data_IF_904543028005
#
_entry.id   IF_904543028005
#
_cell.length_a   1.000
_cell.length_b   1.000
_cell.length_c   1.000
_cell.angle_alpha   90.00
_cell.angle_beta   90.00
_cell.angle_gamma   90.00
#
_symmetry.space_group_name_H-M   'P 1'
#
loop_
_entity.id
_entity.type
_entity.pdbx_description
1 polymer ?
#
# COMPACT_ATOMS: atom_id res chain seq x y z
N UNK A 1 -13.67 -20.38 -4.62
CA UNK A 1 -13.85 -21.54 -5.66
C UNK A 1 -12.89 -21.48 -6.65
N UNK A 2 -11.93 -22.11 -6.39
CA UNK A 2 -10.71 -21.74 -7.96
C UNK A 2 -11.37 -23.12 -8.86
N UNK A 3 -11.80 -22.98 -9.82
CA UNK A 3 -11.74 -24.06 -11.01
C UNK A 3 -10.51 -24.15 -11.96
N UNK A 4 -10.37 -25.36 -12.32
CA UNK A 4 -8.90 -25.24 -13.39
C UNK A 4 -9.56 -25.39 -14.77
N UNK A 5 -8.99 -25.26 -15.35
CA UNK A 5 -9.61 -25.17 -17.20
C UNK A 5 -9.54 -26.47 -16.95
N UNK A 6 -9.25 -27.49 -16.74
CA UNK A 6 -9.34 -28.85 -16.84
C UNK A 6 -9.95 -29.30 -15.82
N UNK A 7 -10.62 -29.11 -15.01
CA UNK A 7 -11.73 -29.09 -13.73
C UNK A 7 -13.17 -28.85 -14.82
N UNK A 8 -13.22 -27.37 -15.80
CA UNK A 8 -14.11 -27.54 -16.21
C UNK A 8 -14.13 -27.86 -17.46
N UNK A 9 -13.35 -28.66 -17.93
CA UNK A 9 -13.79 -29.77 -19.09
C UNK A 9 -14.38 -30.90 -19.17
N UNK A 10 -13.78 -31.55 -17.54
CA UNK A 10 -14.27 -32.60 -16.78
C UNK A 10 -16.08 -32.33 -16.40
N UNK A 11 -16.58 -31.27 -16.03
CA UNK A 11 -17.88 -30.91 -15.59
C UNK A 11 -18.34 -30.32 -16.44
N UNK A 12 -18.15 -30.14 -18.10
CA UNK A 12 -19.08 -29.64 -18.86
C UNK A 12 -19.38 -31.09 -20.20
N UNK A 13 -18.37 -32.55 -19.90
CA UNK A 13 -17.82 -33.38 -20.56
C UNK A 13 -17.22 -33.02 -22.00
N UNK A 14 -16.56 -32.01 -21.82
CA UNK A 14 -15.61 -31.71 -23.22
C UNK A 14 -14.39 -32.47 -23.48
N UNK A 15 -14.17 -32.57 -24.45
CA UNK A 15 -12.64 -32.57 -24.65
C UNK A 15 -11.60 -31.49 -24.78
N UNK A 16 -10.27 -31.62 -24.27
CA UNK A 16 -9.55 -30.61 -23.65
C UNK A 16 -9.06 -29.64 -24.99
N UNK A 17 -9.31 -30.57 -26.25
CA UNK A 17 -9.00 -29.59 -27.43
C UNK A 17 -10.22 -28.29 -27.49
N UNK A 18 -11.43 -29.37 -27.41
CA UNK A 18 -12.58 -27.95 -27.67
C UNK A 18 -12.75 -27.11 -26.64
N UNK A 19 -12.03 -27.74 -24.97
CA UNK A 19 -11.97 -26.85 -24.20
C UNK A 19 -10.92 -25.02 -24.75
N UNK A 20 -9.82 -25.51 -25.27
CA UNK A 20 -9.22 -24.43 -25.51
C UNK A 20 -10.04 -23.45 -26.59
N UNK A 21 -11.25 -23.83 -27.83
CA UNK A 21 -11.85 -23.06 -28.38
C UNK A 21 -12.46 -22.23 -27.37
N UNK A 22 -13.25 -22.63 -25.98
CA UNK A 22 -13.96 -22.06 -25.11
C UNK A 22 -13.15 -21.21 -24.56
N UNK A 23 -11.50 -21.17 -23.62
CA UNK A 23 -10.82 -20.34 -23.37
C UNK A 23 -11.09 -19.03 -23.96
N UNK A 24 -10.95 -18.77 -25.01
CA UNK A 24 -11.46 -17.88 -26.10
C UNK A 24 -12.47 -16.74 -25.35
N UNK A 25 -13.45 -17.25 -25.05
CA UNK A 25 -14.68 -16.88 -24.15
C UNK A 25 -14.55 -16.10 -22.96
N UNK A 26 -13.43 -17.17 -22.34
CA UNK A 26 -13.45 -16.88 -20.79
C UNK A 26 -11.91 -15.50 -20.67
N UNK A 27 -11.48 -15.59 -21.85
CA UNK A 27 -10.25 -14.29 -21.70
C UNK A 27 -11.74 -12.81 -22.45
N UNK A 28 -12.43 -13.31 -22.78
CA UNK A 28 -13.75 -12.58 -22.93
C UNK A 28 -14.22 -11.81 -21.81
N UNK A 29 -14.60 -12.85 -21.13
CA UNK A 29 -15.26 -12.66 -20.12
C UNK A 29 -14.46 -11.97 -18.65
N UNK A 30 -12.64 -12.29 -18.63
CA UNK A 30 -11.84 -11.55 -17.91
C UNK A 30 -12.18 -9.85 -18.42
N UNK A 31 -11.75 -10.17 -19.56
CA UNK A 31 -11.60 -8.27 -20.00
C UNK A 31 -13.15 -7.45 -19.66
N UNK A 32 -14.10 -8.07 -19.45
CA UNK A 32 -15.16 -7.80 -19.11
C UNK A 32 -15.42 -7.70 -18.02
N UNK A 33 -14.59 -7.79 -16.78
CA UNK A 33 -14.60 -8.43 -15.35
C UNK A 33 -15.65 -9.23 -14.94
N UNK A 34 -15.87 -10.00 -15.59
CA UNK A 34 -16.72 -10.89 -14.93
C UNK A 34 -16.24 -12.24 -14.52
N UNK A 35 -15.11 -12.68 -14.65
CA UNK A 35 -14.49 -13.68 -14.45
C UNK A 35 -12.60 -13.14 -14.53
N UNK A 36 -11.92 -13.70 -13.05
CA UNK A 36 -10.51 -13.33 -12.71
C UNK A 36 -9.94 -14.77 -13.19
N UNK A 37 -8.57 -14.52 -13.99
CA UNK A 37 -7.37 -15.72 -14.10
C UNK A 37 -6.44 -15.28 -13.49
N UNK A 38 -6.14 -16.71 -12.90
CA UNK A 38 -4.58 -16.39 -12.61
C UNK A 38 -3.81 -17.63 -12.70
N UNK A 39 -2.62 -16.98 -13.27
CA UNK A 39 -1.36 -18.54 -13.62
C UNK A 39 -0.87 -19.04 -12.25
N UNK A 40 -0.84 -20.22 -12.20
CA UNK A 40 -0.09 -20.75 -11.21
C UNK A 40 1.73 -20.99 -11.77
N UNK A 41 2.87 -21.12 -11.25
CA UNK A 41 4.03 -21.25 -11.92
C UNK A 41 4.36 -22.50 -12.88
N UNK A 42 3.08 -22.93 -12.92
CA UNK A 42 3.08 -24.52 -13.53
C UNK A 42 2.51 -24.81 -14.93
N UNK A 43 1.98 -23.02 -15.27
CA UNK A 43 1.42 -23.17 -16.61
C UNK A 43 0.22 -23.70 -16.50
N UNK A 44 -1.06 -23.55 -15.53
CA UNK A 44 -1.80 -23.71 -15.25
C UNK A 44 -2.21 -22.51 -14.96
N UNK A 45 -3.59 -22.24 -15.73
CA UNK A 45 -4.75 -21.11 -15.81
C UNK A 45 -5.78 -21.71 -14.40
N UNK A 46 -6.03 -20.86 -13.50
CA UNK A 46 -7.21 -21.06 -12.75
C UNK A 46 -8.26 -19.97 -13.00
N UNK A 47 -9.68 -19.98 -12.82
CA UNK A 47 -10.47 -19.05 -12.62
C UNK A 47 -11.09 -18.93 -11.82
N UNK A 48 -11.34 -17.54 -11.96
CA UNK A 48 -11.98 -17.19 -10.52
C UNK A 48 -13.38 -16.29 -10.72
N UNK A 49 -14.95 -16.34 -10.13
CA UNK A 49 -16.28 -15.66 -10.68
C UNK A 49 -15.76 -14.65 -8.93
N UNK A 50 -15.71 -13.45 -9.30
CA UNK A 50 -15.55 -12.29 -8.37
C UNK A 50 -16.77 -12.40 -7.24
N UNK A 51 -16.82 -12.05 -6.11
CA UNK A 51 -17.88 -12.29 -4.82
C UNK A 51 -19.05 -11.79 -5.50
N UNK A 52 -19.24 -10.49 -5.82
CA UNK A 52 -20.24 -9.75 -6.44
C UNK A 52 -20.96 -9.85 -7.79
N UNK A 53 -20.55 -10.96 -8.57
CA UNK A 53 -20.81 -11.32 -9.89
C UNK A 53 -21.77 -12.94 -9.09
N UNK A 54 -21.05 -13.38 -8.41
CA UNK A 54 -21.63 -14.39 -8.15
C UNK A 54 -23.40 -13.97 -7.05
N UNK A 55 -23.12 -13.20 -6.35
CA UNK A 55 -23.80 -12.67 -5.57
C UNK A 55 -25.10 -11.98 -6.33
N UNK A 56 -24.76 -11.41 -7.34
CA UNK A 56 -25.78 -11.21 -8.37
C UNK A 56 -26.67 -11.74 -8.80
N UNK A 57 -25.42 -12.99 -10.06
CA UNK A 57 -26.06 -14.48 -10.02
C UNK A 57 -27.45 -14.76 -9.25
N UNK A 58 -26.98 -14.81 -8.22
CA UNK A 58 -27.85 -15.83 -6.82
C UNK A 58 -29.16 -14.94 -6.44
N UNK A 59 -29.06 -13.37 -6.66
CA UNK A 59 -30.73 -12.58 -6.68
C UNK A 59 -31.02 -12.25 -7.88
N UNK A 60 -30.66 -12.61 -8.77
CA UNK A 60 -30.78 -12.45 -10.36
C UNK A 60 -31.08 -11.13 -10.88
N UNK A 61 -29.77 -10.37 -10.68
CA UNK A 61 -29.97 -9.14 -10.77
C UNK A 61 -29.06 -8.77 -11.45
N UNK A 62 -28.70 -7.45 -12.37
CA UNK A 62 -27.82 -7.14 -13.45
C UNK A 62 -26.43 -7.52 -12.72
N UNK A 63 -25.36 -7.80 -13.60
CA UNK A 63 -24.50 -8.15 -13.19
C UNK A 63 -23.61 -6.81 -13.53
N UNK A 64 -23.22 -5.99 -12.83
CA UNK A 64 -22.37 -4.85 -13.20
C UNK A 64 -20.65 -5.36 -13.36
N UNK A 65 -20.01 -5.48 -14.45
CA UNK A 65 -19.03 -6.13 -14.18
C UNK A 65 -17.77 -5.26 -13.24
N UNK A 66 -17.17 -5.61 -12.54
CA UNK A 66 -15.44 -5.09 -11.69
C UNK A 66 -14.60 -4.00 -12.95
N UNK A 67 -14.40 -3.17 -13.03
CA UNK A 67 -14.04 -2.54 -13.90
C UNK A 67 -12.37 -2.70 -13.34
N UNK A 68 -11.87 -3.16 -14.43
CA UNK A 68 -10.09 -3.19 -13.46
C UNK A 68 -8.95 -2.53 -14.39
N UNK A 69 -9.34 -1.65 -15.25
CA UNK A 69 -8.66 -1.23 -16.42
C UNK A 69 -9.12 0.71 -16.57
N UNK A 70 -8.33 0.98 -16.72
CA UNK A 70 -8.89 2.63 -16.67
C UNK A 70 -9.68 3.63 -16.05
N UNK A 71 -8.99 2.91 -14.82
CA UNK A 71 -9.60 3.53 -13.28
C UNK A 71 -9.35 5.01 -13.26
N UNK A 72 -9.68 5.43 -12.35
CA UNK A 72 -10.02 7.01 -12.30
C UNK A 72 -8.86 6.66 -10.63
N UNK A 73 -8.17 7.59 -10.19
CA UNK A 73 -7.60 7.44 -8.58
C UNK A 73 -8.27 6.89 -7.64
N UNK A 74 -9.48 7.24 -6.91
CA UNK A 74 -10.50 6.77 -6.61
C UNK A 74 -10.57 5.04 -6.89
N UNK A 75 -11.33 5.24 -7.94
CA UNK A 75 -11.44 3.72 -8.02
C UNK A 75 -10.39 2.62 -8.29
N UNK A 76 -9.64 2.92 -8.51
CA UNK A 76 -7.95 2.40 -8.31
C UNK A 76 -7.65 2.03 -6.80
N UNK A 77 -7.39 3.09 -5.62
CA UNK A 77 -7.08 2.84 -4.22
C UNK A 77 -8.47 1.81 -3.90
N UNK A 78 -9.89 1.84 -3.76
CA UNK A 78 -10.57 1.03 -3.49
C UNK A 78 -10.39 -0.29 -4.09
N UNK A 79 -10.22 -0.15 -5.05
CA UNK A 79 -9.58 -1.81 -6.04
C UNK A 79 -8.38 -2.35 -5.17
N UNK A 80 -7.60 -1.62 -4.90
CA UNK A 80 -6.09 -2.12 -4.50
C UNK A 80 -6.68 -2.28 -3.04
N UNK A 81 -7.61 -1.50 -2.03
CA UNK A 81 -8.20 -2.16 -0.62
C UNK A 81 -8.75 -3.48 -0.59
N UNK A 82 -9.66 -3.58 -1.85
CA UNK A 82 -10.33 -5.20 -2.05
C UNK A 82 -9.43 -6.19 -2.33
N UNK A 83 -8.07 -6.17 -2.75
CA UNK A 83 -7.07 -6.73 -2.76
C UNK A 83 -6.54 -7.13 -1.38
N UNK A 84 -6.68 -6.17 -0.40
CA UNK A 84 -6.25 -6.60 0.82
C UNK A 84 -7.25 -6.91 2.08
N UNK A 85 -8.45 -6.80 2.02
CA UNK A 85 -9.73 -7.19 2.19
C UNK A 85 -9.45 -8.61 2.68
N UNK A 86 -9.29 -9.72 1.21
CA UNK A 86 -9.74 -11.08 1.49
C UNK A 86 -8.56 -11.81 1.91
N UNK A 87 -9.02 -12.26 3.00
CA UNK A 87 -7.51 -12.76 3.72
C UNK A 87 -7.46 -14.53 3.14
N UNK A 88 -8.50 -14.73 2.33
CA UNK A 88 -8.52 -15.88 1.52
C UNK A 88 -7.41 -16.06 -0.02
N UNK A 89 -6.60 -15.11 0.03
CA UNK A 89 -6.02 -15.18 -1.37
C UNK A 89 -4.47 -15.08 -0.58
N UNK A 90 -3.80 -15.85 -1.60
CA UNK A 90 -2.72 -16.41 -0.92
C UNK A 90 -1.41 -15.23 -1.51
N UNK A 91 -0.12 -15.17 -1.04
CA UNK A 91 0.92 -14.39 -1.11
C UNK A 91 0.85 -14.19 -2.66
N UNK A 92 1.03 -15.09 -3.75
CA UNK A 92 1.82 -15.23 -4.59
C UNK A 92 0.67 -14.96 -5.47
N UNK A 93 -0.70 -14.99 -5.53
CA UNK A 93 -1.44 -14.48 -6.44
C UNK A 93 -2.16 -13.06 -5.51
N UNK A 94 -2.09 -12.74 -4.96
CA UNK A 94 -2.27 -11.37 -4.55
C UNK A 94 -1.05 -10.29 -5.05
N UNK A 95 0.18 -10.65 -5.09
CA UNK A 95 0.90 -10.19 -5.89
C UNK A 95 0.73 -10.20 -7.22
N UNK A 96 0.60 -10.88 -7.73
CA UNK A 96 0.04 -11.14 -9.37
C UNK A 96 -1.47 -10.08 -9.35
N UNK A 97 -2.10 -10.24 -8.88
CA UNK A 97 -3.31 -9.43 -8.91
C UNK A 97 -3.04 -7.86 -8.83
N UNK A 98 -2.07 -7.13 -7.89
CA UNK A 98 -1.38 -6.06 -7.65
C UNK A 98 -0.76 -5.79 -9.16
N UNK A 99 0.71 -6.37 -9.41
CA UNK A 99 0.88 -6.12 -10.58
C UNK A 99 -0.46 -6.23 -12.03
N UNK A 100 -0.84 -7.11 -11.50
CA UNK A 100 -2.16 -6.62 -13.05
C UNK A 100 -2.90 -5.48 -13.07
N UNK A 101 -3.20 -5.08 -11.69
CA UNK A 101 -3.92 -4.05 -11.12
C UNK A 101 -3.27 -2.78 -11.67
N UNK A 102 -1.44 -2.52 -11.52
CA UNK A 102 -0.85 -1.35 -11.84
C UNK A 102 -0.58 -1.39 -13.20
N UNK A 103 -0.54 -2.73 -13.54
CA UNK A 103 -0.26 -2.58 -15.37
C UNK A 103 -1.55 -1.86 -15.98
N UNK A 104 -2.90 -2.60 -15.67
CA UNK A 104 -3.44 -2.07 -16.71
C UNK A 104 -4.02 -0.44 -16.17
N UNK A 105 -3.36 -0.07 -15.36
CA UNK A 105 -3.73 1.21 -15.13
C UNK A 105 -2.58 2.23 -15.39
N UNK A 106 -1.38 1.69 -15.59
CA UNK A 106 -0.29 2.80 -16.04
C UNK A 106 -0.25 4.20 -16.64
N UNK A 107 -1.70 4.30 -16.86
CA UNK A 107 -2.00 6.20 -16.97
C UNK A 107 -1.65 7.10 -15.81
N UNK A 108 -2.17 6.30 -14.35
CA UNK A 108 -1.71 6.62 -13.17
C UNK A 108 -0.87 7.20 -12.45
N UNK A 109 -0.19 8.44 -12.24
CA UNK A 109 0.70 8.67 -11.73
C UNK A 109 1.41 7.73 -10.66
N UNK A 110 0.78 6.80 -9.80
CA UNK A 110 1.11 6.31 -9.17
C UNK A 110 1.41 5.26 -9.80
N UNK A 111 1.17 4.34 -10.67
CA UNK A 111 1.55 3.46 -11.39
C UNK A 111 2.51 3.24 -11.98
N UNK A 112 2.99 4.38 -12.44
CA UNK A 112 4.16 5.10 -13.15
C UNK A 112 5.12 4.58 -12.87
N UNK A 113 5.15 5.57 -11.36
CA UNK A 113 5.95 5.81 -9.71
C UNK A 113 6.56 4.48 -9.44
N UNK A 114 5.76 3.45 -9.15
CA UNK A 114 6.03 2.16 -8.47
C UNK A 114 6.22 1.62 -9.42
N UNK A 115 6.64 1.63 -10.73
CA UNK A 115 7.04 0.55 -11.79
C UNK A 115 8.54 1.03 -11.90
N UNK A 116 8.92 2.14 -11.54
CA UNK A 116 10.38 2.58 -11.20
C UNK A 116 11.13 1.99 -10.24
N UNK A 117 10.27 1.37 -9.46
CA UNK A 117 11.19 1.01 -7.95
C UNK A 117 11.42 -0.49 -8.85
N UNK A 118 12.82 -1.13 -8.85
CA UNK A 118 12.94 -2.04 -8.63
C UNK A 118 12.74 -3.27 -7.48
N UNK A 119 11.81 -3.25 -7.52
CA UNK A 119 11.36 -3.28 -5.89
C UNK A 119 10.68 -5.39 -6.10
N UNK A 120 11.35 -6.10 -5.09
CA UNK A 120 11.01 -7.30 -4.99
C UNK A 120 9.11 -7.96 -4.51
N UNK A 121 8.83 -8.75 -5.18
CA UNK A 121 7.41 -9.01 -5.13
C UNK A 121 7.19 -8.98 -3.61
N UNK A 122 7.87 -9.12 -2.53
CA UNK A 122 7.67 -8.61 -1.29
C UNK A 122 7.65 -7.11 -0.69
N UNK A 123 8.61 -6.53 -1.29
CA UNK A 123 8.68 -4.76 -1.08
C UNK A 123 7.32 -4.15 -1.89
N UNK A 124 6.90 -5.08 -2.96
CA UNK A 124 5.83 -4.35 -3.70
C UNK A 124 4.77 -4.66 -3.37
N UNK A 125 4.33 -5.60 -2.33
CA UNK A 125 3.46 -5.84 -1.51
C UNK A 125 3.32 -4.87 -0.41
N UNK A 126 4.23 -4.24 0.49
CA UNK A 126 4.57 -3.45 1.07
C UNK A 126 4.41 -2.36 0.99
N UNK A 127 4.79 -1.53 -0.40
CA UNK A 127 4.65 -0.54 -0.39
C UNK A 127 2.96 -0.45 -1.18
N UNK A 128 2.10 -1.25 -1.68
CA UNK A 128 1.03 -0.93 -1.85
C UNK A 128 -0.04 -1.31 -0.99
N UNK A 129 0.43 -2.42 0.34
CA UNK A 129 0.02 -2.05 1.65
C UNK A 129 -0.23 -0.59 2.32
N UNK A 130 0.93 0.48 2.49
CA UNK A 130 0.69 0.97 2.74
C UNK A 130 0.81 2.66 2.03
N UNK A 131 0.42 2.05 0.43
CA UNK A 131 -0.66 3.20 -0.10
C UNK A 131 -1.84 3.16 -0.13
N UNK A 132 -2.18 1.79 0.13
CA UNK A 132 -3.80 1.70 -0.21
C UNK A 132 -4.30 2.09 1.66
N UNK A 133 -3.71 1.83 2.75
CA UNK A 133 -3.78 2.36 3.89
C UNK A 133 -3.83 3.86 4.08
N UNK A 134 -2.81 4.42 3.36
CA UNK A 134 -2.90 6.07 3.31
C UNK A 134 -3.71 6.75 2.42
N UNK A 135 -4.33 6.24 1.59
CA UNK A 135 -5.53 6.69 0.72
C UNK A 135 -6.95 6.44 1.20
N UNK A 136 -6.88 5.22 1.92
CA UNK A 136 -8.32 4.65 2.09
C UNK A 136 -8.80 5.00 3.48
N UNK A 137 -7.67 5.17 4.28
CA UNK A 137 -8.00 4.41 5.78
C UNK A 137 -7.47 6.02 6.67
N UNK A 138 -6.38 7.20 5.84
CA UNK A 138 -6.04 7.90 6.70
C UNK A 138 -4.53 7.64 7.73
N UNK A 139 -3.93 6.56 7.39
CA UNK A 139 -2.85 5.44 7.93
C UNK A 139 -1.88 5.74 7.63
N UNK A 140 -1.10 5.83 7.57
CA UNK A 140 0.50 6.26 7.20
C UNK A 140 1.11 5.22 8.33
N UNK A 141 0.86 4.92 9.23
CA UNK A 141 1.78 4.36 10.29
C UNK A 141 1.28 2.65 10.11
N UNK A 142 2.40 1.86 9.60
CA UNK A 142 1.70 -0.03 10.45
C UNK A 142 2.70 -0.45 10.71
N UNK A 143 1.82 -0.72 12.01
CA UNK A 143 2.74 -1.49 13.09
C UNK A 143 3.26 -3.36 12.14
N UNK A 144 4.24 -3.38 12.47
CA UNK A 144 5.39 -4.63 12.29
C UNK A 144 4.49 -6.25 12.31
N UNK A 145 3.42 -5.44 13.53
CA UNK A 145 2.69 -7.09 14.15
C UNK A 145 1.23 -7.23 12.61
N UNK A 146 1.17 -6.28 12.14
CA UNK A 146 0.28 -6.44 10.98
C UNK A 146 0.66 -7.37 10.08
N UNK A 147 1.81 -7.17 9.81
CA UNK A 147 2.34 -7.72 8.95
C UNK A 147 1.96 -9.61 8.33
N UNK A 148 1.93 -10.32 9.39
CA UNK A 148 1.45 -11.36 8.93
C UNK A 148 0.24 -11.50 8.28
N UNK A 149 -0.86 -10.61 8.85
CA UNK A 149 -1.80 -10.85 7.98
C UNK A 149 -1.68 -10.69 6.21
N UNK A 150 -0.79 -9.89 5.97
CA UNK A 150 -0.49 -9.74 4.72
C UNK A 150 0.41 -10.71 3.79
N UNK A 151 1.28 -11.34 4.64
CA UNK A 151 2.13 -12.47 4.63
C UNK A 151 2.56 -13.77 4.98
N UNK A 152 1.16 -14.32 4.30
CA UNK A 152 0.97 -16.04 5.19
C UNK A 152 2.55 -16.51 5.81
N UNK A 153 3.64 -16.16 5.52
CA UNK A 153 4.20 -17.19 6.13
C UNK A 153 5.46 -16.00 7.11
N UNK A 154 4.98 -16.29 7.99
CA UNK A 154 6.03 -15.85 9.62
C UNK A 154 7.59 -16.34 9.09
N UNK A 155 8.04 -16.84 8.39
CA UNK A 155 9.08 -16.74 7.86
C UNK A 155 9.79 -15.65 7.18
N UNK A 156 8.91 -15.35 6.16
CA UNK A 156 8.99 -13.97 5.33
C UNK A 156 8.98 -12.61 6.30
N UNK A 157 7.69 -13.12 7.08
CA UNK A 157 7.72 -11.68 8.29
C UNK A 157 9.35 -11.18 8.89
N UNK A 158 9.27 -12.41 9.53
CA UNK A 158 11.01 -12.41 10.11
C UNK A 158 12.13 -11.88 9.11
N UNK A 159 12.27 -12.43 8.35
CA UNK A 159 13.32 -12.22 7.17
C UNK A 159 13.47 -10.23 6.80
N UNK A 160 12.34 -10.51 6.42
CA UNK A 160 11.84 -8.42 5.86
C UNK A 160 12.28 -7.43 7.26
N UNK A 161 11.55 -7.76 8.26
CA UNK A 161 11.70 -7.35 9.46
C UNK A 161 12.70 -7.22 9.21
N UNK A 162 13.68 -8.05 9.91
CA UNK A 162 15.27 -8.04 9.92
C UNK A 162 16.30 -7.48 9.37
N UNK A 163 16.03 -7.63 7.21
CA UNK A 163 16.44 -6.35 6.64
C UNK A 163 16.10 -4.75 6.67
N UNK A 164 14.59 -4.57 7.19
CA UNK A 164 14.77 -3.33 7.55
C UNK A 164 14.82 -2.95 8.86
N UNK A 165 14.99 -3.11 9.88
CA UNK A 165 16.19 -3.11 10.84
C UNK A 165 17.14 -2.88 10.79
N UNK A 166 17.96 -3.35 10.12
CA UNK A 166 19.99 -3.90 9.49
C UNK A 166 19.83 -2.36 8.79
N UNK A 167 19.27 -2.17 7.97
CA UNK A 167 18.99 -0.84 6.51
C UNK A 167 19.64 -1.62 5.91
N UNK A 168 19.29 -3.24 5.60
CA UNK A 168 20.03 -3.76 4.26
C UNK A 168 18.54 -3.86 3.22
N UNK A 169 17.19 -3.65 3.89
CA UNK A 169 16.02 -3.46 2.99
C UNK A 169 16.39 -2.22 1.61
N UNK A 170 16.00 -2.64 0.28
CA UNK A 170 15.93 -1.48 -0.35
C UNK A 170 14.89 -0.71 -0.30
N UNK A 171 13.90 -0.48 0.17
CA UNK A 171 12.92 0.16 0.73
C UNK A 171 13.58 1.43 1.73
N UNK A 172 14.48 0.61 2.59
CA UNK A 172 14.73 1.98 3.60
C UNK A 172 16.50 2.36 2.63
N UNK A 173 16.81 1.81 2.03
CA UNK A 173 17.95 1.91 1.11
C UNK A 173 17.74 3.77 0.17
N UNK A 174 16.03 2.83 -1.24
CA UNK A 174 15.40 3.93 -1.36
C UNK A 174 14.77 5.27 -1.01
N UNK A 175 14.70 5.31 0.11
CA UNK A 175 14.36 6.19 1.41
C UNK A 175 12.78 6.11 1.08
N UNK A 176 12.05 5.28 0.75
CA UNK A 176 10.74 4.55 0.81
C UNK A 176 10.26 5.23 1.66
N UNK A 177 10.44 3.81 2.72
CA UNK A 177 9.81 4.10 3.93
C UNK A 177 11.22 4.38 5.24
N UNK A 178 10.61 4.83 6.22
CA UNK A 178 11.02 4.75 7.65
C UNK A 178 10.74 4.84 8.84
N UNK A 179 11.31 4.74 9.83
CA UNK A 179 10.53 4.59 10.95
C UNK A 179 10.18 5.21 11.90
N UNK A 180 8.63 5.20 12.93
CA UNK A 180 8.03 5.79 13.20
C UNK A 180 9.08 6.69 14.19
N UNK A 181 8.99 8.35 14.68
CA UNK A 181 9.85 8.50 15.55
C UNK A 181 8.72 9.25 16.20
N UNK A 182 8.84 8.87 17.97
CA UNK A 182 8.08 8.80 18.92
C UNK A 182 8.61 9.56 20.54
N UNK A 183 8.21 10.76 20.30
CA UNK A 183 8.95 11.48 22.04
C UNK A 183 10.64 11.51 21.48
N UNK A 184 10.99 11.65 20.31
CA UNK A 184 12.61 11.65 19.38
C UNK A 184 13.25 10.15 20.04
N UNK A 185 12.48 9.33 19.63
CA UNK A 185 13.02 8.04 19.48
C UNK A 185 12.63 7.17 18.04
N UNK A 186 13.67 6.36 17.29
CA UNK A 186 12.46 5.63 16.32
C UNK A 186 12.06 4.56 17.04
N UNK A 187 10.84 4.29 17.03
CA UNK A 187 10.06 2.79 17.15
C UNK A 187 10.56 1.86 16.20
N UNK A 188 11.30 1.07 15.87
CA UNK A 188 11.64 -0.01 14.42
C UNK A 188 10.31 -1.06 14.67
N UNK A 189 9.34 -1.18 15.62
CA UNK A 189 7.98 -1.97 15.07
C UNK A 189 7.21 -1.05 14.23
N UNK A 190 7.47 0.09 13.89
CA UNK A 190 6.12 1.08 13.35
C UNK A 190 6.65 1.53 11.74
N UNK A 191 6.19 1.79 11.04
CA UNK A 191 7.21 1.94 9.68
C UNK A 191 5.61 2.78 9.13
N UNK A 192 6.31 3.67 8.10
CA UNK A 192 5.38 4.85 7.26
C UNK A 192 6.30 5.04 5.66
N UNK A 193 5.78 5.84 4.92
CA UNK A 193 6.36 6.11 3.84
C UNK A 193 7.25 7.38 3.79
N UNK A 194 8.20 7.70 3.66
CA UNK A 194 8.83 9.13 3.69
C UNK A 194 8.26 10.44 2.99
N UNK A 195 8.19 11.05 3.39
CA UNK A 195 7.43 12.60 2.61
C UNK A 195 8.08 12.23 1.23
N UNK A 196 8.97 12.26 0.81
CA UNK A 196 9.68 12.08 -0.28
C UNK A 196 9.06 11.01 -0.93
N UNK A 197 9.25 10.00 -0.74
CA UNK A 197 8.28 9.09 -1.44
C UNK A 197 6.51 9.11 -1.40
N UNK A 198 5.74 9.60 -0.31
CA UNK A 198 4.99 10.52 -0.53
C UNK A 198 4.61 11.50 -1.75
N UNK A 199 5.19 12.33 -1.74
CA UNK A 199 5.03 13.30 -2.94
C UNK A 199 5.49 12.54 -4.27
N UNK A 200 6.27 11.68 -4.60
CA UNK A 200 6.59 10.80 -5.66
C UNK A 200 5.84 9.74 -5.97
N UNK A 201 5.22 9.29 -5.12
CA UNK A 201 3.90 8.11 -5.29
C UNK A 201 2.06 9.41 -5.77
N UNK A 202 2.36 9.96 -4.90
CA UNK A 202 0.93 10.81 -5.31
C UNK A 202 0.98 12.08 -5.27
N UNK A 203 1.53 12.49 -6.70
CA UNK A 203 1.48 13.95 -6.72
C UNK A 203 0.63 14.54 -7.13
N UNK A 204 -0.69 13.95 -7.47
CA UNK A 204 -1.98 14.17 -7.95
C UNK A 204 -3.20 14.34 -6.55
N UNK A 205 -2.25 13.87 -5.20
CA UNK A 205 -3.21 13.69 -4.31
C UNK A 205 -2.94 14.48 -3.39
N UNK A 206 -4.01 15.58 -2.57
CA UNK A 206 -4.03 16.24 -1.65
C UNK A 206 -4.03 15.10 -0.30
N UNK A 207 -2.77 14.42 0.01
CA UNK A 207 -2.88 13.88 1.27
C UNK A 207 -2.93 15.22 2.71
N UNK A 208 -3.65 14.96 3.71
CA UNK A 208 -3.96 15.31 4.86
C UNK A 208 -2.38 15.24 5.72
N UNK A 209 -1.85 16.09 5.70
CA UNK A 209 -0.89 15.97 6.68
C UNK A 209 -1.54 15.48 7.76
N UNK A 210 -0.76 14.15 8.41
CA UNK A 210 -1.05 14.03 9.26
C UNK A 210 -0.21 14.96 10.04
N UNK A 211 -0.59 16.34 10.81
CA UNK A 211 -0.14 17.07 11.37
C UNK A 211 0.26 16.24 12.68
N UNK A 212 1.41 16.02 12.88
CA UNK A 212 1.56 15.69 14.45
C UNK A 212 1.52 16.45 15.55
N UNK A 213 0.69 17.07 14.93
CA UNK A 213 0.45 18.43 15.78
C UNK A 213 -0.58 18.16 16.83
N UNK A 214 -1.48 16.79 16.69
CA UNK A 214 -2.55 16.23 18.19
C UNK A 214 -1.35 16.39 19.33
N UNK A 215 -0.26 16.07 19.40
CA UNK A 215 0.02 16.30 20.34
C UNK A 215 -0.37 17.40 21.15
N UNK A 216 -1.35 17.10 21.96
CA UNK A 216 -1.64 18.57 22.77
C UNK A 216 -0.86 19.31 23.56
N UNK A 217 0.48 19.09 23.38
CA UNK A 217 1.94 20.28 24.11
C UNK A 217 2.35 21.08 22.90
N UNK A 218 2.33 20.61 21.55
CA UNK A 218 2.79 20.80 20.42
C UNK A 218 1.75 22.08 19.93
N UNK A 219 1.51 23.71 19.72
CA UNK A 219 1.05 23.99 19.05
C UNK A 219 2.36 25.43 18.46
N UNK A 220 1.56 25.18 16.60
CA UNK A 220 2.25 26.23 15.64
C UNK A 220 2.87 27.43 16.18
N UNK A 221 4.08 27.61 16.05
CA UNK A 221 4.63 28.97 16.47
C UNK A 221 3.92 29.99 16.05
N UNK A 222 3.43 29.74 14.97
CA UNK A 222 2.60 30.48 13.61
C UNK A 222 1.11 31.16 14.24
N UNK A 223 0.21 30.22 15.30
CA UNK A 223 -0.52 30.43 16.31
C UNK A 223 -0.19 31.44 17.43
N UNK A 224 0.92 31.61 17.90
CA UNK A 224 1.19 32.68 18.81
C UNK A 224 1.51 34.02 18.37
N UNK A 225 0.65 34.82 19.07
CA UNK A 225 0.36 36.24 18.91
C UNK A 225 2.01 36.91 20.00
N UNK A 226 2.81 37.46 19.52
CA UNK A 226 4.27 37.79 20.49
C UNK A 226 3.46 38.48 21.47
N UNK A 227 3.79 37.85 22.57
CA UNK A 227 3.29 38.70 23.48
C UNK A 227 4.32 39.10 24.42
N UNK A 228 4.56 40.75 25.21
CA UNK A 228 5.25 41.57 25.73
C UNK A 228 5.07 40.44 27.44
N UNK A 229 5.90 39.43 27.36
CA UNK A 229 6.46 39.21 28.72
C UNK A 229 7.60 39.65 29.58
N UNK A 230 7.03 40.01 30.85
CA UNK A 230 8.17 40.71 31.90
C UNK A 230 8.49 39.53 32.48
N UNK A 231 9.88 38.88 32.35
CA UNK A 231 10.80 38.12 33.52
C UNK A 231 11.54 38.80 34.58
N UNK A 232 11.56 37.86 35.54
CA UNK A 232 12.54 38.25 36.40
C UNK A 232 13.55 38.25 35.89
N UNK A 233 14.91 39.09 36.23
CA UNK A 233 16.07 39.47 35.27
C UNK A 233 17.18 38.43 35.37
N UNK A 234 16.65 37.35 36.36
CA UNK A 234 17.75 36.33 36.29
C UNK A 234 17.02 34.69 35.20
N UNK A 235 15.32 35.19 35.07
CA UNK A 235 14.66 34.50 34.29
C UNK A 235 15.05 34.65 32.44
N UNK A 236 15.09 36.53 32.65
CA UNK A 236 15.52 36.73 31.68
C UNK A 236 16.92 36.41 31.00
N UNK A 237 17.89 36.25 32.21
CA UNK A 237 19.34 36.15 31.43
C UNK A 237 19.86 34.62 31.08
N UNK A 238 18.28 33.67 31.85
CA UNK A 238 18.63 32.13 31.02
C UNK A 238 18.11 31.44 29.97
N UNK A 239 16.84 32.86 29.34
CA UNK A 239 16.02 32.94 28.22
C UNK A 239 17.25 33.42 27.20
N UNK A 240 17.98 34.56 27.67
CA UNK A 240 18.50 35.23 26.29
C UNK A 240 20.10 34.23 26.17
N UNK A 241 20.67 33.31 27.11
CA UNK A 241 21.40 32.49 27.06
C UNK A 241 20.85 31.05 26.09
N UNK A 242 19.62 30.82 26.37
CA UNK A 242 18.88 29.78 25.59
C UNK A 242 19.27 30.42 24.45
N UNK A 243 18.23 31.54 23.89
CA UNK A 243 18.33 31.78 22.64
C UNK A 243 19.91 32.15 21.78
N UNK A 244 20.65 32.60 22.62
CA UNK A 244 22.37 32.26 22.39
C UNK A 244 22.67 30.87 21.52
N UNK A 245 22.09 30.18 22.53
CA UNK A 245 22.75 28.65 22.35
C UNK A 245 21.69 27.81 21.00
N UNK A 246 20.35 28.31 20.87
CA UNK A 246 20.26 28.17 19.49
C UNK A 246 20.63 28.93 18.18
N UNK A 247 21.17 29.99 18.53
CA UNK A 247 21.54 30.61 17.25
C UNK A 247 23.14 30.19 16.79
N UNK A 248 23.79 29.50 17.44
CA UNK A 248 24.82 28.72 17.40
C UNK A 248 24.92 27.79 16.42
N UNK A 249 25.03 27.88 15.28
CA UNK A 249 25.26 26.41 14.62
C UNK A 249 25.86 25.03 14.98
N UNK A 250 25.33 24.71 16.47
CA UNK A 250 25.77 23.94 17.39
C UNK A 250 25.25 22.48 17.14
N UNK A 251 23.38 22.49 15.96
CA UNK A 251 22.71 21.99 15.69
C UNK A 251 22.43 21.39 14.40
N UNK A 252 23.84 22.33 13.39
CA UNK A 252 24.03 21.95 12.09
C UNK A 252 25.21 20.12 12.17
N UNK A 253 24.39 18.99 12.24
CA UNK A 253 25.17 17.62 11.96
C UNK A 253 26.76 17.06 12.21
N UNK A 254 26.39 15.79 12.46
CA UNK A 254 27.43 15.05 12.83
C UNK A 254 27.58 14.58 11.80
#
# INVERSE_FOLDING_TARGET
NRIWASGIAEMINVSNIRMITMLNVADTLIEKGFVTSHATGKEERYYNVPANVLNCIRQNLPVTPVKMKDLTVDEFFDRLGEIFEDDDILFHDRVEMLENLVESNMHLPYCKTIEKYDLSSVDYLLVNVFASRLINEDDDIIGTHNWEDYMISKSLVRRVLRSLKNGTSQLIKDGIFETKVDEGMRDPNYYHLTDAAKEALFPDIELVESTEADDKHLTSYTTFSPKHLFYAPHIKSQIDRLAELLQQDQFSDP
#
